data_IF_497647844763
#
_entry.id   IF_497647844763
#
_cell.length_a   1.000
_cell.length_b   1.000
_cell.length_c   1.000
_cell.angle_alpha   90.00
_cell.angle_beta   90.00
_cell.angle_gamma   90.00
#
_symmetry.space_group_name_H-M   'P 1'
#
loop_
_entity.id
_entity.type
_entity.pdbx_description
1 polymer ?
#
# COMPACT_ATOMS: atom_id res chain seq x y z
N UNK A 1 14.97 12.07 6.60
CA UNK A 1 14.73 11.89 4.98
C UNK A 1 13.58 12.57 4.82
N UNK A 2 13.84 13.72 3.66
CA UNK A 2 12.50 14.40 3.17
C UNK A 2 11.47 13.20 2.29
N UNK A 3 10.78 14.11 2.43
CA UNK A 3 9.94 12.91 0.91
C UNK A 3 8.32 14.20 0.70
N UNK A 4 8.04 13.88 -0.85
CA UNK A 4 7.20 14.77 -1.22
C UNK A 4 5.39 13.88 -0.64
N UNK A 5 5.69 12.90 -0.21
CA UNK A 5 4.53 12.38 -0.12
C UNK A 5 4.07 12.36 1.84
N UNK A 6 2.80 12.88 1.77
CA UNK A 6 2.36 13.63 2.87
C UNK A 6 1.30 12.50 3.72
N UNK A 7 0.76 11.42 2.82
CA UNK A 7 0.04 10.29 3.94
C UNK A 7 0.72 9.21 3.83
N UNK A 8 0.72 9.22 5.21
CA UNK A 8 1.33 7.49 5.29
C UNK A 8 0.81 6.60 6.12
N UNK A 9 0.17 5.58 6.09
CA UNK A 9 -1.30 5.37 6.83
C UNK A 9 -0.56 3.97 7.57
N UNK A 10 -0.31 3.44 9.04
CA UNK A 10 -0.04 2.47 9.41
C UNK A 10 -0.72 1.13 9.28
N UNK A 11 -0.11 0.35 8.75
CA UNK A 11 -1.07 -1.19 8.46
C UNK A 11 -0.78 -2.37 8.52
N UNK A 12 -1.16 -3.02 8.67
CA UNK A 12 -0.83 -4.50 8.07
C UNK A 12 -1.28 -5.10 6.78
N UNK A 13 -0.21 -5.75 6.29
CA UNK A 13 -0.58 -7.09 4.71
C UNK A 13 -1.17 -7.65 5.34
N UNK A 14 -2.71 -7.55 4.42
CA UNK A 14 -3.76 -8.96 4.68
C UNK A 14 -3.72 -9.92 3.54
N UNK A 15 -3.34 -8.96 2.56
CA UNK A 15 -3.91 -10.51 1.19
C UNK A 15 -2.50 -9.76 0.12
N UNK A 16 -1.81 -10.65 -0.50
CA UNK A 16 -0.97 -10.23 -1.65
C UNK A 16 -1.60 -11.23 -2.59
N UNK A 17 -2.19 -10.87 -4.07
CA UNK A 17 -2.13 -11.25 -5.19
C UNK A 17 -1.90 -10.88 -6.42
N UNK A 18 -0.55 -11.70 -7.04
CA UNK A 18 0.38 -11.48 -7.85
C UNK A 18 -0.09 -11.82 -9.19
N UNK A 19 0.46 -11.37 -9.91
CA UNK A 19 1.21 -12.04 -11.32
C UNK A 19 2.28 -11.85 -11.82
N UNK A 20 2.78 -11.98 -13.03
CA UNK A 20 4.10 -11.65 -13.24
C UNK A 20 4.53 -10.44 -13.22
N UNK A 21 3.83 -9.58 -13.43
CA UNK A 21 4.03 -8.32 -13.96
C UNK A 21 3.87 -7.48 -12.60
N UNK A 22 2.39 -7.76 -12.05
CA UNK A 22 2.16 -6.55 -11.08
C UNK A 22 1.23 -7.23 -9.68
N UNK A 23 1.36 -6.66 -9.01
CA UNK A 23 0.84 -7.24 -7.46
C UNK A 23 -0.46 -6.44 -6.64
N UNK A 24 -1.26 -7.23 -6.32
CA UNK A 24 -2.24 -6.21 -5.95
C UNK A 24 -1.70 -6.59 -4.06
N UNK A 25 -2.02 -5.60 -3.47
CA UNK A 25 -1.44 -5.72 -1.65
C UNK A 25 -3.00 -5.04 -1.19
N UNK A 26 -3.39 -5.66 -0.26
CA UNK A 26 -4.43 -5.23 0.52
C UNK A 26 -3.99 -4.71 1.95
N UNK A 27 -3.99 -4.31 2.46
CA UNK A 27 -3.64 -3.36 3.59
C UNK A 27 -4.53 -2.80 4.90
N UNK A 28 -4.66 -3.50 5.79
CA UNK A 28 -5.65 -3.04 6.88
C UNK A 28 -4.98 -1.95 7.52
N UNK A 29 -5.38 -0.86 7.76
CA UNK A 29 -5.32 0.32 8.51
C UNK A 29 -6.77 0.52 9.43
N UNK A 30 -6.33 1.33 10.37
CA UNK A 30 -7.43 1.45 11.27
C UNK A 30 -8.55 2.38 10.83
N UNK A 31 -8.47 3.11 9.55
CA UNK A 31 -9.61 3.58 8.86
C UNK A 31 -9.90 2.64 7.74
N UNK A 32 -9.59 0.96 7.89
CA UNK A 32 -10.15 0.47 6.78
C UNK A 32 -9.21 -0.08 5.88
N UNK A 33 -9.34 -0.56 4.76
CA UNK A 33 -8.86 -1.23 3.69
C UNK A 33 -8.53 0.07 2.66
N UNK A 34 -7.01 -0.26 2.48
CA UNK A 34 -6.28 0.46 1.27
C UNK A 34 -5.87 -0.97 0.51
N UNK A 35 -5.85 -0.40 -0.94
CA UNK A 35 -5.40 -1.39 -1.87
C UNK A 35 -4.74 -0.65 -2.52
N UNK A 36 -3.31 -1.53 -2.64
CA UNK A 36 -1.95 -0.70 -3.79
C UNK A 36 -1.73 -1.89 -4.86
N UNK A 37 -1.47 -1.32 -5.67
CA UNK A 37 -0.71 -2.19 -7.06
C UNK A 37 0.41 -1.75 -7.41
N UNK A 38 1.66 -2.71 -7.09
CA UNK A 38 2.91 -2.29 -7.32
C UNK A 38 3.58 -3.72 -8.13
N UNK A 39 4.84 -3.10 -8.53
CA UNK A 39 4.94 -4.68 -9.21
C UNK A 39 5.38 -5.41 -9.03
N UNK A 40 5.88 -6.76 -8.82
CA UNK A 40 5.72 -8.10 -8.39
C UNK A 40 7.47 -8.11 -8.31
N UNK A 41 8.26 -7.15 -8.85
CA UNK A 41 9.60 -7.09 -8.79
C UNK A 41 9.68 -6.40 -7.51
N UNK A 42 9.09 -5.35 -6.89
CA UNK A 42 8.74 -4.48 -5.88
C UNK A 42 8.77 -5.36 -4.74
N UNK A 43 7.12 -6.29 -4.91
CA UNK A 43 7.30 -7.24 -3.73
C UNK A 43 8.29 -8.21 -3.13
N UNK A 44 8.97 -8.51 -4.80
CA UNK A 44 10.37 -9.60 -4.15
C UNK A 44 11.33 -9.05 -3.30
N UNK A 45 11.58 -7.17 -3.98
CA UNK A 45 12.78 -6.79 -3.25
C UNK A 45 12.55 -6.55 -2.04
N UNK A 46 10.98 -5.96 -1.67
CA UNK A 46 10.86 -5.73 -0.19
C UNK A 46 10.53 -6.85 0.41
N UNK A 47 10.52 -8.17 -0.06
CA UNK A 47 10.37 -9.34 0.43
C UNK A 47 8.76 -9.13 1.57
N UNK A 48 7.98 -8.62 0.80
CA UNK A 48 6.68 -8.64 1.23
C UNK A 48 5.95 -9.69 1.34
N UNK A 49 5.04 -10.13 2.68
CA UNK A 49 3.73 -10.81 2.83
C UNK A 49 2.84 -10.86 4.05
N UNK A 50 2.10 -11.34 3.76
CA UNK A 50 0.99 -11.34 4.59
C UNK A 50 1.15 -11.37 5.96
N UNK A 51 0.40 -10.72 6.70
CA UNK A 51 1.03 -10.09 8.03
C UNK A 51 1.99 -9.11 8.49
N UNK A 52 3.07 -8.47 7.33
CA UNK A 52 4.19 -7.54 7.22
C UNK A 52 3.31 -6.74 7.79
N UNK A 53 4.35 -5.78 9.05
CA UNK A 53 3.62 -4.32 9.25
C UNK A 53 4.63 -3.36 8.16
N UNK A 54 3.69 -2.49 7.47
CA UNK A 54 3.69 -1.60 6.50
C UNK A 54 3.20 -0.49 6.67
N UNK A 55 3.71 0.78 5.71
CA UNK A 55 3.04 1.92 5.78
C UNK A 55 2.02 2.22 4.08
N UNK A 56 0.90 2.63 4.37
CA UNK A 56 0.54 2.75 2.56
C UNK A 56 0.76 4.44 2.84
N UNK A 57 1.96 5.19 1.60
CA UNK A 57 1.80 5.68 1.24
C UNK A 57 1.21 5.88 0.38
N UNK A 58 0.66 7.98 0.22
CA UNK A 58 0.12 8.31 -0.93
C UNK A 58 0.13 9.81 -1.00
N UNK A 59 0.69 10.45 -1.86
CA UNK A 59 0.90 11.41 -2.73
C UNK A 59 -0.20 12.24 -2.31
N UNK A 60 -0.32 13.40 -1.87
CA UNK A 60 -1.26 14.49 -1.65
C UNK A 60 -2.04 15.01 -3.09
N UNK A 61 -1.18 14.46 -3.81
CA UNK A 61 -2.02 14.53 -5.74
C UNK A 61 -3.02 13.52 -5.99
N UNK A 62 -3.00 12.27 -5.45
CA UNK A 62 -3.29 11.21 -5.63
C UNK A 62 -4.88 11.00 -4.75
N UNK A 63 -5.07 12.06 -3.88
CA UNK A 63 -6.12 11.62 -2.64
C UNK A 63 -7.46 12.75 -3.46
N UNK A 64 -8.60 12.00 -3.82
CA UNK A 64 -9.82 12.21 -4.08
C UNK A 64 -10.72 12.85 -2.62
N UNK A 65 -11.65 13.85 -2.73
CA UNK A 65 -12.35 13.88 -2.09
C UNK A 65 -13.84 13.82 -2.37
N UNK A 66 -14.67 12.81 -1.84
CA UNK A 66 -15.86 12.85 -2.01
C UNK A 66 -17.20 13.14 -0.83
N UNK A 67 -18.08 13.64 -0.80
CA UNK A 67 -18.61 13.81 0.85
C UNK A 67 -20.05 12.95 0.70
N UNK A 68 -20.00 12.96 2.02
CA UNK A 68 -21.36 11.50 2.09
C UNK A 68 -22.38 12.63 2.33
#
# INVERSE_FOLDING_TARGET
MSSSIRNRLPGTIEKIVSDRVVSEIVIRTAAGEVTSVITTGSVQRMNLKEGDQVFAIIKATEVSVEKQ
#
